data_IF_065626246933
#
_entry.id   IF_065626246933
#
_cell.length_a   1.000
_cell.length_b   1.000
_cell.length_c   1.000
_cell.angle_alpha   90.00
_cell.angle_beta   90.00
_cell.angle_gamma   90.00
#
_symmetry.space_group_name_H-M   'P 1'
#
loop_
_entity.id
_entity.type
_entity.pdbx_description
1 polymer ?
#
# COMPACT_ATOMS: atom_id res chain seq x y z
N UNK A 1 -7.89 -23.55 -51.77
CA UNK A 1 -6.64 -24.22 -51.56
C UNK A 1 -5.88 -23.71 -50.67
N UNK A 2 -5.26 -22.65 -51.79
CA UNK A 2 -3.52 -21.71 -51.48
C UNK A 2 -4.33 -21.20 -50.01
N UNK A 3 -5.11 -20.44 -49.71
CA UNK A 3 -5.28 -20.20 -48.37
C UNK A 3 -5.03 -20.75 -47.04
N UNK A 4 -5.71 -21.75 -47.60
CA UNK A 4 -5.44 -23.01 -46.27
C UNK A 4 -3.79 -23.50 -46.15
N UNK A 5 -3.63 -23.45 -47.29
CA UNK A 5 -1.67 -23.50 -47.04
C UNK A 5 -0.42 -22.66 -46.17
N UNK A 6 -1.24 -21.34 -46.60
CA UNK A 6 -0.71 -20.12 -46.10
C UNK A 6 -0.68 -20.26 -44.73
N UNK A 7 -1.71 -20.72 -44.12
CA UNK A 7 -2.16 -20.71 -42.87
C UNK A 7 -2.06 -21.97 -41.98
N UNK A 8 -1.84 -22.88 -42.65
CA UNK A 8 -1.14 -24.07 -41.98
C UNK A 8 0.38 -23.78 -42.22
N UNK A 9 1.10 -23.34 -42.64
CA UNK A 9 2.87 -22.64 -43.00
C UNK A 9 3.21 -21.73 -41.70
N UNK A 10 2.12 -21.17 -41.41
CA UNK A 10 2.28 -19.41 -40.88
C UNK A 10 1.70 -20.29 -39.26
N UNK A 11 1.28 -21.42 -39.20
CA UNK A 11 0.74 -21.97 -37.88
C UNK A 11 2.03 -22.92 -37.12
N UNK A 12 2.37 -23.47 -38.33
CA UNK A 12 3.73 -24.54 -38.29
C UNK A 12 4.89 -23.54 -37.74
N UNK A 13 5.15 -22.55 -38.64
CA UNK A 13 6.29 -21.53 -38.21
C UNK A 13 6.13 -21.14 -36.55
N UNK A 14 4.87 -20.50 -35.90
CA UNK A 14 4.27 -20.10 -34.56
C UNK A 14 4.48 -21.51 -33.73
N UNK A 15 4.41 -22.66 -34.24
CA UNK A 15 4.15 -24.09 -33.21
C UNK A 15 5.33 -24.81 -32.96
N UNK A 16 6.07 -24.51 -34.28
CA UNK A 16 7.35 -25.36 -33.74
C UNK A 16 8.62 -24.43 -33.99
N UNK A 17 9.53 -24.65 -32.92
CA UNK A 17 10.47 -23.52 -32.61
C UNK A 17 11.64 -23.94 -33.80
N UNK A 18 11.27 -22.78 -35.14
CA UNK A 18 12.81 -23.02 -36.00
C UNK A 18 13.95 -22.33 -35.41
N UNK A 19 15.00 -23.11 -35.78
CA UNK A 19 16.41 -22.24 -35.89
C UNK A 19 16.49 -21.06 -36.47
N UNK A 20 15.65 -20.67 -37.89
CA UNK A 20 15.56 -19.54 -38.54
C UNK A 20 14.62 -18.50 -37.57
N UNK A 21 13.62 -18.79 -36.54
CA UNK A 21 12.92 -18.11 -35.87
C UNK A 21 13.50 -17.45 -34.61
N UNK A 22 14.87 -17.96 -34.52
CA UNK A 22 15.67 -18.26 -33.12
C UNK A 22 16.46 -17.07 -33.69
N UNK A 23 16.82 -17.28 -35.29
CA UNK A 23 17.90 -15.96 -35.76
C UNK A 23 16.94 -14.93 -36.00
N UNK A 24 16.03 -14.94 -36.73
CA UNK A 24 15.32 -13.47 -37.38
C UNK A 24 14.59 -12.83 -35.94
N UNK A 25 13.83 -13.32 -35.10
CA UNK A 25 13.47 -13.13 -33.54
C UNK A 25 14.51 -13.26 -33.09
N UNK A 26 15.72 -12.81 -32.68
CA UNK A 26 16.74 -13.08 -31.60
C UNK A 26 15.45 -12.80 -30.30
N UNK A 27 15.34 -14.04 -29.39
CA UNK A 27 14.71 -13.88 -27.92
C UNK A 27 16.17 -13.08 -27.49
N UNK A 28 15.24 -11.53 -27.35
CA UNK A 28 16.41 -11.12 -25.94
C UNK A 28 16.34 -12.00 -24.93
N UNK A 29 17.44 -12.15 -25.08
CA UNK A 29 18.27 -12.80 -23.70
C UNK A 29 17.19 -12.39 -22.96
N UNK A 30 16.20 -12.99 -21.73
CA UNK A 30 15.60 -12.66 -20.67
C UNK A 30 17.14 -12.27 -20.05
N UNK A 31 17.09 -11.40 -19.74
CA UNK A 31 18.52 -10.86 -19.33
C UNK A 31 18.45 -11.35 -18.11
N UNK A 32 18.31 -12.45 -17.51
CA UNK A 32 19.16 -13.18 -15.81
C UNK A 32 19.72 -11.43 -15.62
N UNK A 33 19.02 -10.27 -15.76
CA UNK A 33 18.82 -9.18 -14.70
C UNK A 33 17.83 -10.41 -13.28
N UNK A 34 18.87 -11.27 -13.00
CA UNK A 34 18.46 -11.20 -11.70
C UNK A 34 19.38 -10.29 -11.54
N UNK A 35 18.33 -9.18 -11.14
CA UNK A 35 18.69 -8.18 -10.06
C UNK A 35 19.33 -8.42 -8.99
N UNK A 36 20.79 -7.86 -9.20
CA UNK A 36 21.42 -8.83 -7.73
C UNK A 36 20.69 -7.69 -7.09
N UNK A 37 19.59 -8.12 -5.99
CA UNK A 37 18.68 -7.71 -5.06
C UNK A 37 20.35 -7.16 -4.04
N UNK A 38 19.94 -6.47 -3.69
CA UNK A 38 20.93 -5.86 -2.46
C UNK A 38 21.05 -6.62 -1.09
N UNK A 39 21.93 -7.31 -0.36
CA UNK A 39 21.44 -8.20 0.58
C UNK A 39 20.87 -7.31 1.69
N UNK A 40 19.49 -7.98 1.94
CA UNK A 40 18.42 -7.60 2.95
C UNK A 40 19.10 -6.65 3.98
N UNK A 41 18.99 -5.05 4.05
CA UNK A 41 19.52 -4.83 5.26
C UNK A 41 18.77 -5.08 6.72
N UNK A 42 19.54 -5.08 7.82
CA UNK A 42 19.17 -4.97 9.24
C UNK A 42 17.94 -4.08 8.72
N UNK A 43 16.57 -5.30 9.10
CA UNK A 43 15.61 -4.32 9.46
C UNK A 43 14.91 -4.22 11.25
N UNK A 44 14.83 -2.83 11.76
CA UNK A 44 13.98 -3.14 12.80
C UNK A 44 13.17 -3.57 12.78
N UNK A 45 12.99 -4.80 13.71
CA UNK A 45 11.63 -5.51 13.64
C UNK A 45 10.71 -4.93 14.50
N UNK A 46 11.41 -4.32 15.76
CA UNK A 46 10.41 -3.47 16.68
C UNK A 46 9.13 -2.99 16.37
N UNK A 47 9.94 -2.41 14.72
CA UNK A 47 8.41 -1.18 13.71
C UNK A 47 7.78 -2.59 12.83
N UNK A 48 7.99 -3.85 13.01
CA UNK A 48 7.32 -4.63 12.20
C UNK A 48 6.42 -5.25 12.71
N UNK A 49 5.43 -5.21 12.15
CA UNK A 49 4.47 -6.15 12.64
C UNK A 49 4.51 -7.96 12.40
N UNK A 50 5.74 -8.21 13.28
CA UNK A 50 5.94 -9.68 13.34
C UNK A 50 5.38 -10.23 14.71
N UNK A 51 4.87 -11.49 14.87
CA UNK A 51 4.30 -12.31 15.75
C UNK A 51 5.71 -12.60 16.41
N UNK A 52 5.45 -12.77 17.58
CA UNK A 52 6.64 -13.37 18.35
C UNK A 52 6.33 -14.98 18.54
N UNK A 53 7.50 -15.73 18.14
CA UNK A 53 7.44 -17.46 17.86
C UNK A 53 6.05 -18.11 18.50
N UNK A 54 6.28 -17.75 20.00
CA UNK A 54 4.82 -18.33 20.12
C UNK A 54 3.49 -17.94 20.15
N UNK A 55 3.24 -16.51 19.58
CA UNK A 55 2.11 -16.48 19.41
C UNK A 55 1.06 -17.04 19.15
N UNK A 56 -0.17 -17.04 19.69
CA UNK A 56 -1.32 -17.32 19.19
C UNK A 56 -2.31 -16.83 17.74
N UNK A 57 -2.47 -17.92 16.56
CA UNK A 57 -2.79 -17.33 15.73
C UNK A 57 -4.57 -16.26 16.29
N UNK A 58 -4.61 -15.16 15.64
CA UNK A 58 -5.52 -14.31 16.22
C UNK A 58 -7.15 -15.29 15.27
N UNK A 59 -8.13 -15.27 15.74
CA UNK A 59 -9.22 -14.99 14.91
C UNK A 59 -9.73 -14.03 14.38
N UNK A 60 -9.65 -14.37 13.28
CA UNK A 60 -10.16 -12.85 12.27
C UNK A 60 -11.18 -13.28 11.68
N UNK A 61 -12.23 -12.32 11.57
CA UNK A 61 -13.65 -12.68 10.86
C UNK A 61 -12.88 -12.46 9.46
N UNK A 62 -13.87 -12.77 8.27
CA UNK A 62 -13.77 -12.82 6.99
C UNK A 62 -12.98 -11.48 6.60
N UNK A 63 -12.68 -11.01 5.33
CA UNK A 63 -12.73 -10.09 4.54
C UNK A 63 -13.74 -9.19 3.95
N UNK A 64 -14.34 -8.37 4.43
CA UNK A 64 -15.77 -7.66 3.62
C UNK A 64 -15.64 -6.58 3.62
N UNK A 65 -14.95 -5.85 2.37
CA UNK A 65 -15.11 -4.76 2.18
C UNK A 65 -15.06 -4.79 0.42
N UNK A 66 -15.47 -3.90 -0.45
CA UNK A 66 -15.51 -3.79 -1.47
C UNK A 66 -14.60 -3.21 -2.26
N UNK A 67 -14.13 -3.25 -3.11
CA UNK A 67 -12.73 -2.98 -3.96
C UNK A 67 -12.90 -2.06 -5.16
N UNK A 68 -12.48 -0.94 -5.24
CA UNK A 68 -12.58 -0.31 -6.68
C UNK A 68 -11.12 0.32 -6.76
N UNK A 69 -10.77 -0.23 -8.15
CA UNK A 69 -9.43 0.72 -8.85
C UNK A 69 -9.67 1.90 -9.47
N UNK A 70 -8.82 3.09 -8.59
CA UNK A 70 -9.21 4.47 -9.19
C UNK A 70 -8.09 4.58 -10.03
N UNK A 71 -6.77 3.90 -10.21
CA UNK A 71 -6.11 4.21 -11.01
C UNK A 71 -5.28 3.44 -11.00
N UNK A 72 -4.51 2.80 -12.10
CA UNK A 72 -3.33 1.67 -12.45
C UNK A 72 -2.25 2.11 -12.59
N UNK A 73 -1.72 2.60 -12.70
CA UNK A 73 -0.48 3.34 -12.83
C UNK A 73 -0.25 5.20 -12.50
N UNK A 74 0.40 5.07 -11.14
CA UNK A 74 0.55 4.14 -10.65
C UNK A 74 -0.71 3.60 -9.62
N UNK A 75 -0.60 2.46 -9.42
CA UNK A 75 -1.94 2.06 -8.59
C UNK A 75 -2.27 2.21 -7.35
N UNK A 76 -3.82 2.70 -7.33
CA UNK A 76 -4.50 3.48 -6.67
C UNK A 76 -5.97 2.30 -6.10
N UNK A 77 -6.18 2.28 -4.99
CA UNK A 77 -7.57 1.43 -4.66
C UNK A 77 -8.03 1.79 -3.69
N UNK A 78 -9.28 2.41 -3.95
CA UNK A 78 -10.44 2.56 -2.76
C UNK A 78 -10.86 1.79 -2.20
N UNK A 79 -11.03 1.02 -0.71
CA UNK A 79 -11.27 0.01 -0.10
C UNK A 79 -12.55 0.52 0.59
N UNK A 80 -13.57 0.01 0.26
CA UNK A 80 -14.98 0.51 0.55
C UNK A 80 -15.49 -0.54 2.18
N UNK A 81 -14.93 0.40 3.04
CA UNK A 81 -15.67 -0.70 4.50
C UNK A 81 -17.13 -0.27 4.76
N UNK A 82 -17.57 -1.94 5.24
CA UNK A 82 -19.17 -1.68 5.46
C UNK A 82 -18.92 -1.18 7.07
N UNK A 83 -20.22 -0.44 7.14
CA UNK A 83 -20.61 0.58 8.90
C UNK A 83 -19.65 -0.05 10.14
N UNK A 84 -18.99 1.01 10.21
CA UNK A 84 -18.80 0.98 12.35
C UNK A 84 -18.29 -0.49 12.61
N UNK A 85 -17.40 -0.80 12.61
CA UNK A 85 -17.19 -2.34 13.19
C UNK A 85 -16.80 -2.23 14.68
N UNK A 86 -17.11 -3.11 15.58
CA UNK A 86 -16.77 -2.94 16.66
C UNK A 86 -14.64 -2.93 16.83
N UNK A 87 -13.97 -3.06 15.68
CA UNK A 87 -12.52 -3.05 15.62
C UNK A 87 -12.05 -1.82 15.30
N UNK A 88 -13.25 -0.46 14.78
CA UNK A 88 -12.96 0.23 14.79
C UNK A 88 -13.03 1.50 16.04
N UNK A 89 -14.12 1.23 17.07
CA UNK A 89 -14.21 1.61 18.50
C UNK A 89 -12.67 0.91 19.03
N UNK A 90 -12.31 0.14 19.26
CA UNK A 90 -11.57 -0.68 20.24
C UNK A 90 -10.05 0.31 19.35
N UNK A 91 -9.87 0.59 17.97
CA UNK A 91 -8.62 1.19 17.77
C UNK A 91 -8.42 2.44 18.60
N UNK A 92 -10.18 3.24 18.54
CA UNK A 92 -9.99 4.78 19.12
C UNK A 92 -9.90 4.33 20.51
N UNK A 93 -10.24 3.67 21.38
CA UNK A 93 -10.17 3.22 22.90
C UNK A 93 -8.46 3.31 22.81
N UNK A 94 -7.83 2.15 22.13
CA UNK A 94 -6.38 1.58 22.45
C UNK A 94 -5.59 3.22 21.70
N UNK A 95 -5.65 3.72 20.95
CA UNK A 95 -5.46 5.14 20.72
C UNK A 95 -5.12 6.33 21.65
N UNK A 96 -6.38 6.74 22.18
CA UNK A 96 -6.44 7.48 22.78
C UNK A 96 -5.51 8.12 24.13
N UNK A 97 -4.92 6.97 25.17
CA UNK A 97 -3.84 7.30 26.44
C UNK A 97 -2.84 7.54 25.20
N UNK A 98 -2.46 6.90 23.64
CA UNK A 98 -0.81 6.47 23.53
C UNK A 98 -0.53 7.87 22.36
N UNK A 99 -1.82 9.01 21.78
CA UNK A 99 -1.31 10.19 21.53
C UNK A 99 -0.25 10.72 21.52
N UNK A 100 0.94 11.01 20.90
CA UNK A 100 2.00 11.73 20.82
C UNK A 100 1.97 12.95 19.23
N UNK A 101 2.37 13.77 19.86
CA UNK A 101 3.02 15.18 18.50
C UNK A 101 3.70 14.48 17.87
N UNK A 102 3.23 14.54 16.42
CA UNK A 102 3.83 13.86 15.25
C UNK A 102 5.31 14.30 15.05
N UNK A 103 5.98 13.23 14.96
CA UNK A 103 7.81 14.06 14.16
C UNK A 103 7.96 14.03 12.88
N UNK A 104 8.81 14.34 12.05
CA UNK A 104 9.05 14.46 10.49
C UNK A 104 11.13 13.72 10.69
N UNK A 105 11.12 12.46 9.92
CA UNK A 105 12.16 11.87 9.27
C UNK A 105 12.69 12.55 8.22
N UNK A 106 13.95 12.78 8.32
CA UNK A 106 14.79 13.90 7.06
C UNK A 106 15.41 13.16 6.21
N UNK A 107 16.16 12.21 7.29
CA UNK A 107 17.79 11.68 6.71
C UNK A 107 17.58 10.00 7.44
N UNK A 108 16.51 9.32 7.68
CA UNK A 108 16.33 8.02 8.05
C UNK A 108 16.95 7.98 9.45
N UNK A 109 17.56 8.85 10.46
CA UNK A 109 18.56 9.16 11.46
C UNK A 109 17.99 9.85 12.51
N UNK A 110 17.34 10.75 12.39
CA UNK A 110 16.93 12.05 13.25
C UNK A 110 15.70 12.04 13.03
N UNK A 111 14.74 11.92 14.32
CA UNK A 111 13.23 12.72 14.11
C UNK A 111 12.89 13.82 14.84
N UNK A 112 12.49 14.57 14.52
CA UNK A 112 12.17 15.50 15.25
C UNK A 112 10.63 16.53 15.02
N UNK A 113 10.05 17.22 15.99
CA UNK A 113 8.80 17.70 15.18
C UNK A 113 8.92 19.24 15.16
N UNK A 114 8.44 19.18 13.76
CA UNK A 114 8.08 20.68 12.67
C UNK A 114 6.72 20.39 12.28
N UNK A 115 5.88 21.34 12.74
CA UNK A 115 4.77 21.78 12.46
C UNK A 115 4.64 22.59 11.15
N UNK A 116 5.96 23.17 10.59
CA UNK A 116 5.88 23.74 9.31
C UNK A 116 5.68 22.60 8.24
N UNK A 117 5.66 21.38 8.40
CA UNK A 117 5.38 20.07 7.42
C UNK A 117 4.33 19.80 8.38
N UNK A 118 4.18 19.30 9.41
CA UNK A 118 3.18 18.62 9.84
C UNK A 118 2.58 18.92 11.52
N UNK A 119 1.32 18.44 11.56
CA UNK A 119 0.85 19.10 13.00
C UNK A 119 -0.34 17.99 12.99
N UNK A 120 -0.14 16.95 13.94
CA UNK A 120 -1.01 16.22 14.19
C UNK A 120 -0.73 15.28 15.06
N UNK A 121 -1.24 14.44 15.98
CA UNK A 121 -0.87 13.33 16.64
C UNK A 121 -1.05 12.10 16.28
N UNK A 122 -0.44 11.27 16.53
CA UNK A 122 0.34 9.63 16.14
C UNK A 122 0.06 8.99 17.04
N UNK A 123 -0.36 7.39 17.04
CA UNK A 123 -0.24 6.66 18.22
C UNK A 123 0.09 5.29 17.85
N UNK A 124 1.34 4.50 18.45
CA UNK A 124 1.55 3.22 17.92
C UNK A 124 1.13 2.32 18.89
N UNK A 125 0.03 1.72 18.21
CA UNK A 125 -0.75 0.52 18.59
C UNK A 125 0.05 -0.80 19.21
N UNK A 126 -0.63 -1.08 20.38
CA UNK A 126 -0.50 -2.41 20.93
C UNK A 126 -1.08 -3.26 19.93
N UNK A 127 -0.30 -4.46 19.87
CA UNK A 127 -0.58 -5.56 18.89
C UNK A 127 -1.91 -6.35 18.95
N UNK A 128 -2.97 -5.72 19.57
CA UNK A 128 -4.43 -6.81 20.19
C UNK A 128 -4.88 -7.43 19.42
N UNK A 129 -5.53 -8.46 19.08
CA UNK A 129 -6.00 -9.50 17.88
C UNK A 129 -7.04 -8.54 17.23
N UNK A 130 -7.72 -7.65 17.33
CA UNK A 130 -8.06 -6.53 16.55
C UNK A 130 -7.02 -6.21 15.03
N UNK A 131 -5.71 -5.49 16.09
CA UNK A 131 -4.41 -5.12 15.30
C UNK A 131 -3.91 -6.40 14.27
N UNK A 132 -3.53 -7.41 14.70
CA UNK A 132 -2.94 -8.73 14.06
C UNK A 132 -3.96 -8.69 13.20
N UNK A 133 -5.15 -8.64 13.15
CA UNK A 133 -6.29 -8.98 12.19
C UNK A 133 -5.68 -7.88 10.52
N UNK A 134 -6.07 -6.35 11.33
CA UNK A 134 -6.00 -5.72 10.20
C UNK A 134 -4.44 -5.84 9.57
N UNK A 135 -3.39 -5.76 10.66
CA UNK A 135 -1.92 -6.28 9.66
C UNK A 135 -2.03 -7.37 8.69
N UNK A 136 -2.49 -8.52 8.99
CA UNK A 136 -2.74 -10.03 8.53
C UNK A 136 -3.62 -9.50 7.17
N UNK A 137 -4.61 -8.81 7.21
CA UNK A 137 -5.48 -8.50 6.21
C UNK A 137 -4.84 -7.71 5.20
N UNK A 138 -3.96 -6.60 5.66
CA UNK A 138 -3.38 -5.29 4.79
C UNK A 138 -1.93 -6.24 3.99
N UNK A 139 -1.43 -7.75 4.67
CA UNK A 139 -0.06 -8.51 4.07
C UNK A 139 -1.23 -9.14 2.91
N UNK A 140 -1.91 -10.08 3.71
CA UNK A 140 -2.94 -11.00 2.31
C UNK A 140 -3.48 -9.69 1.10
N UNK A 141 -3.84 -8.67 0.98
CA UNK A 141 -4.13 -7.68 -0.01
C UNK A 141 -3.11 -7.90 -1.00
N UNK A 142 -1.63 -7.28 -0.35
CA UNK A 142 -0.29 -7.48 -1.44
C UNK A 142 0.13 -8.73 -1.82
N UNK A 143 -0.70 -10.14 -1.80
CA UNK A 143 -0.68 -11.15 -3.06
C UNK A 143 1.11 -11.91 -2.15
N UNK A 144 0.87 -12.18 -1.36
CA UNK A 144 1.90 -12.83 -0.26
C UNK A 144 3.41 -13.13 -1.55
N UNK A 145 4.12 -11.68 -1.41
CA UNK A 145 5.21 -11.46 -2.06
C UNK A 145 6.37 -11.40 -1.37
N UNK A 146 7.13 -12.33 -1.03
CA UNK A 146 8.42 -12.92 -0.43
C UNK A 146 8.88 -11.57 0.04
N UNK A 147 9.76 -11.25 1.26
CA UNK A 147 10.52 -10.18 1.46
C UNK A 147 9.86 -8.88 1.32
N UNK A 148 8.37 -8.91 2.63
CA UNK A 148 7.30 -7.89 2.36
C UNK A 148 6.78 -7.70 3.49
N UNK A 149 6.93 -7.33 4.52
CA UNK A 149 6.26 -6.68 5.99
C UNK A 149 5.58 -5.55 5.85
N UNK A 150 4.38 -5.96 7.00
CA UNK A 150 3.50 -4.59 7.35
C UNK A 150 4.39 -4.30 8.16
N UNK A 151 4.79 -2.89 8.44
CA UNK A 151 4.95 -2.44 9.30
C UNK A 151 4.21 -1.90 10.90
N UNK A 152 4.16 -1.72 11.63
CA UNK A 152 2.48 -1.55 13.23
C UNK A 152 2.46 -0.73 12.98
N UNK A 153 0.83 -0.89 13.22
CA UNK A 153 -0.18 -0.09 12.51
C UNK A 153 -0.47 1.03 13.52
N UNK A 154 -0.07 2.11 13.29
CA UNK A 154 -0.31 3.58 13.78
C UNK A 154 -1.37 4.07 13.39
N UNK A 155 -2.44 4.64 14.29
CA UNK A 155 -3.81 5.81 14.40
C UNK A 155 -2.82 7.13 14.15
N UNK A 156 -3.66 7.82 13.28
CA UNK A 156 -2.92 9.66 13.19
C UNK A 156 -4.17 9.85 13.39
N UNK A 157 -4.53 11.21 13.89
CA UNK A 157 -5.46 11.74 14.53
C UNK A 157 -5.23 13.26 14.13
N UNK A 158 -6.23 14.20 13.69
CA UNK A 158 -5.51 15.52 12.85
C UNK A 158 -7.12 16.21 14.38
N UNK A 159 -6.67 16.97 14.11
CA UNK A 159 -7.24 18.26 14.85
C UNK A 159 -8.18 19.27 14.02
N UNK A 160 -8.76 20.26 14.23
CA UNK A 160 -8.98 21.40 13.56
C UNK A 160 -7.56 22.39 13.19
N UNK A 161 -7.40 22.90 11.69
CA UNK A 161 -6.03 23.33 11.64
C UNK A 161 -5.21 22.12 11.35
N UNK A 162 -5.15 21.15 11.72
CA UNK A 162 -3.68 19.82 11.82
C UNK A 162 -3.84 19.32 10.48
N UNK A 163 -2.75 19.21 9.99
CA UNK A 163 -2.02 18.55 8.40
C UNK A 163 -1.24 18.49 8.52
N UNK A 164 -1.15 17.28 7.08
CA UNK A 164 0.35 17.27 6.69
C UNK A 164 0.58 17.19 5.24
N UNK A 165 1.87 18.09 4.65
CA UNK A 165 2.05 18.45 3.73
C UNK A 165 2.61 17.33 2.54
N UNK A 166 2.16 17.85 1.51
CA UNK A 166 2.54 16.60 0.24
C UNK A 166 3.58 15.65 0.36
N UNK A 167 3.64 14.66 0.46
CA UNK A 167 5.05 13.93 0.59
C UNK A 167 4.90 12.52 -0.02
N UNK A 168 6.12 11.98 -0.19
CA UNK A 168 5.89 10.55 -0.51
C UNK A 168 6.54 9.90 0.71
N UNK A 169 5.53 8.48 0.92
CA UNK A 169 5.67 7.70 2.19
C UNK A 169 7.05 6.78 1.65
N UNK A 170 7.20 6.99 0.81
CA UNK A 170 9.34 6.07 0.67
C UNK A 170 9.64 7.56 0.88
N UNK A 171 11.16 7.12 1.80
CA UNK A 171 12.38 8.28 1.71
C UNK A 171 13.35 8.08 1.42
N UNK A 172 13.70 6.73 0.40
CA UNK A 172 14.53 6.10 -0.34
C UNK A 172 15.03 4.95 -0.10
N UNK A 173 15.04 4.61 -1.52
CA UNK A 173 15.28 3.39 -2.21
C UNK A 173 16.76 2.48 -1.75
N UNK A 174 17.02 2.23 -0.57
CA UNK A 174 18.54 1.79 0.31
C UNK A 174 18.51 0.26 -0.83
N UNK A 175 19.32 0.18 -1.98
CA UNK A 175 19.38 -0.84 -2.74
C UNK A 175 18.24 -1.78 -3.54
N UNK A 176 17.05 -1.33 -3.55
CA UNK A 176 16.04 -2.21 -3.43
C UNK A 176 15.23 -2.64 -2.63
N UNK A 177 15.63 -1.98 -1.69
CA UNK A 177 14.84 -1.83 -0.21
C UNK A 177 13.61 -0.74 0.27
N UNK A 178 12.30 -0.64 0.41
CA UNK A 178 12.25 0.72 0.81
C UNK A 178 10.34 0.76 0.99
N UNK A 179 9.74 1.35 1.64
CA UNK A 179 8.37 1.44 1.62
C UNK A 179 7.57 0.72 0.00
N UNK A 180 6.90 -0.05 -0.26
CA UNK A 180 6.77 0.01 -1.82
C UNK A 180 4.96 -0.01 -2.02
N UNK A 181 4.07 0.54 -0.84
CA UNK A 181 2.79 0.29 -0.83
C UNK A 181 2.07 0.91 0.22
N UNK A 182 1.23 1.52 0.52
CA UNK A 182 0.75 1.90 1.41
C UNK A 182 -0.54 2.12 2.10
N UNK A 183 -1.37 1.75 3.17
CA UNK A 183 -2.92 1.97 3.36
C UNK A 183 -3.18 2.84 4.34
N UNK A 184 -3.43 3.64 3.75
CA UNK A 184 -4.40 4.63 4.29
C UNK A 184 -5.93 4.12 4.68
N UNK A 185 -6.60 4.49 6.07
CA UNK A 185 -8.25 4.04 6.63
C UNK A 185 -8.42 4.78 7.56
N UNK A 186 -9.91 5.46 7.13
CA UNK A 186 -10.37 6.18 7.38
C UNK A 186 -11.18 5.75 8.85
N UNK A 187 -10.65 5.69 10.06
CA UNK A 187 -11.22 5.56 11.57
C UNK A 187 -12.80 6.03 12.16
N UNK A 188 -12.31 7.25 12.09
CA UNK A 188 -13.50 8.32 12.95
C UNK A 188 -13.27 9.75 12.28
N UNK A 189 -14.49 10.10 12.18
CA UNK A 189 -14.29 11.63 11.76
C UNK A 189 -15.76 12.30 12.19
N UNK A 190 -15.24 14.13 13.43
CA UNK A 190 -16.71 14.30 13.69
C UNK A 190 -17.92 14.38 12.40
N UNK A 191 -18.63 14.67 12.80
CA UNK A 191 -20.21 15.04 11.98
C UNK A 191 -19.99 16.31 11.10
N UNK A 192 -19.00 17.12 11.70
CA UNK A 192 -18.59 19.00 11.20
C UNK A 192 -17.63 18.55 10.10
N UNK A 193 -17.16 17.94 10.24
CA UNK A 193 -16.16 17.71 9.90
C UNK A 193 -15.88 18.14 7.88
N UNK A 194 -15.09 19.67 7.81
CA UNK A 194 -15.10 19.77 6.66
C UNK A 194 -13.39 19.71 6.11
N UNK A 195 -13.09 18.74 5.09
CA UNK A 195 -11.96 18.54 4.33
C UNK A 195 -11.11 17.48 4.79
N UNK A 196 -9.99 17.23 5.12
CA UNK A 196 -8.65 16.80 5.58
C UNK A 196 -8.74 15.30 4.89
N UNK A 197 -9.28 15.37 3.40
CA UNK A 197 -9.02 14.63 2.60
C UNK A 197 -7.54 13.91 1.93
N UNK A 198 -7.52 12.74 1.83
CA UNK A 198 -6.42 12.49 1.17
C UNK A 198 -5.78 12.85 -0.16
N UNK A 199 -5.03 13.74 -0.38
CA UNK A 199 -5.00 14.13 -1.56
C UNK A 199 -3.68 13.54 -2.46
N UNK A 200 -3.95 13.28 -4.00
CA UNK A 200 -3.13 13.07 -4.68
C UNK A 200 -2.71 14.25 -5.65
N UNK A 201 -1.80 15.28 -5.64
CA UNK A 201 -2.30 16.40 -6.56
C UNK A 201 -1.07 16.18 -7.73
N UNK A 202 -0.47 14.89 -7.89
CA UNK A 202 0.03 14.41 -9.76
C UNK A 202 -1.15 13.83 -10.34
N UNK A 203 -2.32 13.13 -9.40
CA UNK A 203 -3.09 12.03 -10.09
C UNK A 203 -4.50 12.96 -10.55
N UNK A 204 -4.81 13.80 -10.18
CA UNK A 204 -6.47 14.18 -10.13
C UNK A 204 -7.10 14.24 -11.03
N UNK A 205 -6.37 15.68 -12.20
CA UNK A 205 -6.25 16.53 -12.92
C UNK A 205 -7.52 16.05 -13.83
N UNK A 206 -7.77 14.79 -14.25
CA UNK A 206 -8.22 14.06 -15.76
C UNK A 206 -8.98 13.06 -15.38
N UNK A 207 -8.90 12.39 -14.32
CA UNK A 207 -9.53 11.00 -14.16
C UNK A 207 -10.91 11.04 -13.15
N UNK A 208 -11.16 11.74 -12.00
CA UNK A 208 -11.80 11.76 -11.27
C UNK A 208 -13.14 12.21 -11.28
N UNK A 209 -14.02 12.20 -11.22
CA UNK A 209 -15.23 12.43 -11.57
C UNK A 209 -16.66 11.44 -11.71
N UNK A 210 -18.02 12.19 -11.78
CA UNK A 210 -19.03 11.22 -11.68
C UNK A 210 -18.88 10.44 -10.62
N UNK A 211 -19.27 9.34 -10.79
CA UNK A 211 -19.16 8.19 -8.92
C UNK A 211 -18.06 8.04 -8.03
N UNK A 212 -16.61 8.44 -9.19
CA UNK A 212 -15.57 9.06 -7.89
C UNK A 212 -16.36 10.17 -6.84
N UNK A 213 -16.56 11.22 -7.26
CA UNK A 213 -17.15 12.10 -6.42
C UNK A 213 -18.26 11.81 -5.11
N UNK A 214 -18.80 10.46 -5.00
CA UNK A 214 -19.50 9.44 -4.06
C UNK A 214 -18.00 9.17 -3.25
N UNK A 215 -17.21 9.07 -3.22
CA UNK A 215 -15.97 8.69 -2.62
C UNK A 215 -14.76 9.43 -1.84
N UNK A 216 -14.39 10.07 -3.10
CA UNK A 216 -13.23 10.95 -2.66
C UNK A 216 -13.87 12.57 -3.20
N UNK A 217 -12.62 13.14 -2.65
CA UNK A 217 -12.96 14.79 -2.75
C UNK A 217 -12.54 15.43 -4.30
N UNK A 218 -13.35 16.00 -5.41
CA UNK A 218 -13.47 16.22 -6.48
C UNK A 218 -13.40 17.99 -6.99
N UNK A 219 -13.29 18.95 -5.54
CA UNK A 219 -12.94 19.55 -5.73
C UNK A 219 -11.98 20.63 -5.00
#
# INVERSE_FOLDING_TARGET
>A
MFTYIIGLVAALLLIIPNPLTQYLLPDHPKTKSGKHLSPRPQLNESLLAIDAPNATLPDCPADAYGVRILRREPLVVYLAAWPLSPTQRHLLEISEPLFEPSTVTHDASSTHRDTTVRDSSVALLPRTDAVRCIEARALAFQGWRRDVWIERLRTQRYVEGGYYKHHLDWSGNVGGWGRVSSFMAWVDASGDLEGGGTEFPLLMEEEVGGRWCDLVECE
#
